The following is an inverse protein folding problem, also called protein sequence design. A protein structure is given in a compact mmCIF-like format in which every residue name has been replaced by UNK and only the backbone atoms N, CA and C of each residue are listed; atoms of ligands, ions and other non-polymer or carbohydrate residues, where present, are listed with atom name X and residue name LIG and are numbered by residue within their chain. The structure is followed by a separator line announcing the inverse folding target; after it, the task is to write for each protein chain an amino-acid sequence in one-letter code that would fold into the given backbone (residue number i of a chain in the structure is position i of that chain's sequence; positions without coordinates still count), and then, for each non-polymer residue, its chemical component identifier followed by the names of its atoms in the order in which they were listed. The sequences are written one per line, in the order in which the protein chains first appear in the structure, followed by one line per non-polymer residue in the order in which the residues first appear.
data_IF_209833386750
#
_entry.id   IF_209833386750
#
_cell.length_a   1.000
_cell.length_b   1.000
_cell.length_c   1.000
_cell.angle_alpha   90.00
_cell.angle_beta   90.00
_cell.angle_gamma   90.00
#
_symmetry.space_group_name_H-M   'P 1'
#
loop_
_entity.id
_entity.type
_entity.pdbx_description
1 polymer ?
#
# COMPACT_ATOMS: atom_id res chain seq x y z
N UNK A 1 -17.89 -7.69 0.27
CA UNK A 1 -16.28 -7.47 0.44
C UNK A 1 -16.22 -7.96 2.29
N UNK A 2 -15.46 -9.31 2.63
CA UNK A 2 -15.20 -9.80 3.98
C UNK A 2 -14.17 -10.80 4.16
N UNK A 3 -13.08 -10.15 3.68
CA UNK A 3 -11.50 -10.88 3.15
C UNK A 3 -10.38 -9.76 3.67
N UNK A 4 -10.64 -8.31 2.79
CA UNK A 4 -9.90 -7.58 2.70
C UNK A 4 -9.67 -6.42 4.46
N UNK A 5 -9.03 -6.70 5.10
CA UNK A 5 -8.45 -5.69 6.31
C UNK A 5 -8.28 -4.29 5.71
N UNK A 6 -9.01 -3.51 5.94
CA UNK A 6 -9.24 -1.99 5.50
C UNK A 6 -8.97 -1.23 6.81
N UNK A 7 -8.17 -1.85 7.67
CA UNK A 7 -7.98 -1.15 9.67
C UNK A 7 -6.49 -1.27 9.06
N UNK A 8 -5.98 -0.19 9.66
CA UNK A 8 -4.36 -0.34 9.58
C UNK A 8 -3.91 -1.48 10.95
N UNK A 9 -3.04 -2.01 10.20
CA UNK A 9 -2.36 -3.23 11.60
C UNK A 9 -0.97 -2.77 10.94
N UNK A 10 -0.11 -2.28 10.84
CA UNK A 10 1.10 -2.14 10.81
C UNK A 10 1.73 -2.89 12.01
N UNK A 11 2.91 -3.42 12.07
CA UNK A 11 3.62 -3.43 12.87
C UNK A 11 4.40 -5.23 13.01
N UNK A 12 5.03 -5.32 14.15
CA UNK A 12 5.28 -6.81 13.57
C UNK A 12 4.96 -7.41 14.35
N UNK A 13 4.64 -8.85 13.91
CA UNK A 13 4.03 -9.44 14.90
C UNK A 13 4.41 -10.19 16.06
N UNK A 14 3.45 -9.75 17.61
CA UNK A 14 3.91 -9.80 18.46
C UNK A 14 4.93 -9.12 19.53
N UNK A 15 4.97 -8.02 18.44
CA UNK A 15 5.59 -6.84 19.33
C UNK A 15 4.32 -5.62 20.21
N UNK A 16 4.65 -5.57 20.90
CA UNK A 16 4.44 -4.30 21.84
C UNK A 16 5.09 -2.96 21.07
N UNK A 17 4.21 -1.83 21.40
CA UNK A 17 4.52 -0.65 21.24
C UNK A 17 4.13 0.20 21.42
N UNK A 18 5.04 1.19 22.22
CA UNK A 18 4.55 2.45 22.69
C UNK A 18 3.28 3.08 22.28
N UNK A 19 2.30 4.21 23.56
CA UNK A 19 1.37 4.95 22.16
C UNK A 19 1.64 6.10 21.58
N UNK A 20 3.18 6.73 22.04
CA UNK A 20 3.39 7.41 20.85
C UNK A 20 3.94 6.90 19.65
N UNK A 21 4.23 5.75 19.74
CA UNK A 21 4.57 4.93 18.21
C UNK A 21 3.78 4.69 17.31
N UNK A 22 4.02 4.92 15.80
CA UNK A 22 2.67 4.94 14.77
C UNK A 22 3.86 3.88 14.11
N UNK A 23 3.42 2.47 13.62
CA UNK A 23 4.21 1.51 12.65
C UNK A 23 3.97 2.27 11.44
N UNK A 24 2.76 2.56 11.18
CA UNK A 24 2.75 3.08 10.03
C UNK A 24 3.03 4.57 9.51
N UNK A 25 3.61 5.22 9.79
CA UNK A 25 4.20 6.11 9.96
C UNK A 25 5.62 5.74 9.11
N UNK A 26 6.09 4.98 9.74
CA UNK A 26 7.81 3.88 9.88
C UNK A 26 7.84 3.48 8.28
N UNK A 27 6.14 2.69 8.40
CA UNK A 27 6.14 2.26 6.72
C UNK A 27 6.09 3.23 5.62
N UNK A 28 5.55 3.88 5.44
CA UNK A 28 5.31 5.53 5.16
C UNK A 28 6.59 5.89 5.11
N UNK A 29 7.37 6.56 5.62
CA UNK A 29 8.90 6.95 5.51
C UNK A 29 9.96 6.01 4.62
N UNK A 30 9.73 4.94 4.68
CA UNK A 30 10.41 3.70 4.11
C UNK A 30 9.64 3.46 2.68
N UNK A 31 9.01 3.36 2.32
CA UNK A 31 7.78 3.96 0.92
C UNK A 31 8.67 5.05 0.63
N UNK A 32 8.59 6.40 0.64
CA UNK A 32 9.11 7.45 0.33
C UNK A 32 10.72 7.07 -0.12
N UNK A 33 11.70 7.23 1.19
CA UNK A 33 12.37 6.51 0.74
C UNK A 33 13.22 5.92 -0.13
N UNK A 34 12.55 4.61 -0.12
CA UNK A 34 12.63 3.70 -1.57
C UNK A 34 12.59 4.41 -2.91
N UNK A 35 12.28 5.13 -3.66
CA UNK A 35 11.79 6.09 -4.30
C UNK A 35 12.92 7.31 -4.40
N UNK A 36 13.60 7.31 -3.39
CA UNK A 36 14.63 8.91 -3.68
C UNK A 36 15.55 8.42 -4.72
N UNK A 37 15.77 9.29 -5.57
CA UNK A 37 16.94 9.30 -6.53
C UNK A 37 16.93 8.02 -7.91
N UNK A 38 15.21 8.29 -7.79
CA UNK A 38 14.74 6.96 -8.88
C UNK A 38 14.08 8.21 -9.66
N UNK A 39 14.28 7.60 -11.27
CA UNK A 39 13.40 8.25 -12.26
C UNK A 39 11.87 7.87 -12.32
N UNK A 40 11.11 8.48 -12.76
CA UNK A 40 9.90 7.97 -13.03
C UNK A 40 9.50 6.90 -13.43
N UNK A 41 10.21 6.07 -14.32
CA UNK A 41 10.00 4.91 -14.55
C UNK A 41 10.43 3.96 -14.02
N UNK A 42 11.69 4.52 -13.26
CA UNK A 42 12.37 3.32 -12.04
C UNK A 42 11.47 3.03 -10.80
N UNK A 43 10.95 4.15 -10.43
CA UNK A 43 9.55 4.18 -9.69
C UNK A 43 8.48 3.37 -10.02
N UNK A 44 7.90 3.42 -11.24
CA UNK A 44 6.88 2.86 -11.70
C UNK A 44 7.35 1.26 -11.62
N UNK A 45 8.50 0.57 -11.88
CA UNK A 45 9.22 -0.49 -11.58
C UNK A 45 9.26 -1.13 -10.35
N UNK A 46 9.43 -0.26 -9.44
CA UNK A 46 9.45 -0.59 -7.59
C UNK A 46 8.23 -0.94 -7.63
N UNK A 47 7.38 0.46 -7.60
CA UNK A 47 5.91 -0.41 -7.56
C UNK A 47 5.32 -1.57 -7.81
N UNK A 48 5.16 -1.79 -9.41
CA UNK A 48 5.45 -3.17 -9.65
C UNK A 48 5.36 -4.33 -9.39
N UNK A 49 6.93 -3.95 -8.85
CA UNK A 49 7.66 -5.43 -8.05
C UNK A 49 7.11 -5.32 -6.49
N UNK A 50 7.09 -4.39 -5.95
CA UNK A 50 6.54 -4.47 -4.70
C UNK A 50 5.06 -4.88 -4.48
N UNK A 51 4.51 -4.41 -5.50
CA UNK A 51 2.66 -5.45 -5.72
C UNK A 51 3.07 -6.99 -5.75
N UNK A 52 3.86 -6.96 -6.70
CA UNK A 52 3.71 -8.50 -7.10
C UNK A 52 4.87 -9.36 -5.67
N UNK A 53 5.40 -8.75 -4.90
CA UNK A 53 6.36 -9.63 -3.27
C UNK A 53 4.99 -9.31 -3.00
N UNK A 54 3.98 -8.57 -2.43
CA UNK A 54 3.02 -8.44 -1.69
C UNK A 54 2.11 -9.40 -2.05
N UNK A 55 2.14 -9.42 -3.02
CA UNK A 55 0.68 -10.57 -3.37
C UNK A 55 1.48 -12.24 -2.85
N UNK A 56 2.18 -12.25 -3.52
CA UNK A 56 2.98 -13.38 -3.22
C UNK A 56 3.06 -14.13 -1.82
N UNK A 57 3.39 -12.41 -0.84
CA UNK A 57 3.12 -13.12 0.83
C UNK A 57 2.14 -14.00 1.31
N UNK A 58 0.92 -12.36 0.45
CA UNK A 58 -0.23 -12.70 0.99
C UNK A 58 -1.75 -13.98 0.49
N UNK A 59 -1.10 -14.43 -0.65
CA UNK A 59 -1.12 -15.43 -1.59
C UNK A 59 -2.93 -15.38 -1.99
N UNK A 60 -3.86 -14.60 -0.82
CA UNK A 60 -5.26 -15.06 -0.77
C UNK A 60 -5.94 -14.62 -1.92
N UNK A 61 -6.32 -15.21 -3.29
CA UNK A 61 -6.54 -14.64 -4.27
C UNK A 61 -7.85 -13.96 -4.09
N UNK A 62 -8.92 -14.31 -3.22
CA UNK A 62 -9.88 -13.07 -2.33
C UNK A 62 -9.88 -11.73 -2.18
N UNK A 63 -8.56 -11.79 -0.99
CA UNK A 63 -8.00 -10.21 -0.74
C UNK A 63 -7.37 -9.54 -1.60
N UNK A 64 -6.46 -10.14 -2.50
CA UNK A 64 -6.13 -9.40 -4.25
C UNK A 64 -6.80 -8.74 -4.88
N UNK A 65 -8.15 -9.83 -5.25
CA UNK A 65 -9.42 -8.82 -5.78
C UNK A 65 -9.60 -8.01 -5.09
N UNK A 66 -10.36 -7.95 -3.90
CA UNK A 66 -10.81 -6.92 -3.57
C UNK A 66 -9.68 -6.12 -2.79
N UNK A 67 -8.46 -6.38 -2.60
CA UNK A 67 -7.77 -4.95 -2.92
C UNK A 67 -7.81 -4.09 -3.91
N UNK A 68 -7.76 -5.49 -5.34
CA UNK A 68 -8.21 -4.23 -6.35
C UNK A 68 -8.91 -3.37 -7.08
N UNK A 69 -10.05 -4.13 -6.59
CA UNK A 69 -11.10 -3.27 -6.75
C UNK A 69 -11.20 -1.61 -5.76
N UNK A 70 -10.63 -1.86 -4.68
CA UNK A 70 -10.94 -0.81 -3.94
C UNK A 70 -9.89 0.11 -4.14
N UNK A 71 -8.84 -0.21 -4.52
CA UNK A 71 -7.45 0.37 -5.16
C UNK A 71 -8.29 1.30 -6.28
N UNK A 72 -8.59 0.69 -7.28
CA UNK A 72 -9.40 1.33 -8.63
C UNK A 72 -10.56 2.37 -8.30
N UNK A 73 -11.45 1.60 -7.29
CA UNK A 73 -12.45 2.56 -7.17
C UNK A 73 -11.93 3.98 -6.38
N UNK A 74 -10.88 3.91 -5.48
CA UNK A 74 -10.51 4.81 -4.94
C UNK A 74 -9.55 6.19 -5.97
N UNK A 75 -8.95 5.42 -7.05
CA UNK A 75 -7.65 5.77 -7.97
C UNK A 75 -9.14 6.69 -8.90
N UNK A 76 -9.96 5.85 -9.54
CA UNK A 76 -11.07 6.65 -10.33
C UNK A 76 -11.85 7.91 -9.24
N UNK A 77 -11.93 8.08 -8.23
CA UNK A 77 -12.81 9.18 -7.38
C UNK A 77 -11.78 10.01 -7.33
N UNK A 78 -10.15 10.00 -7.11
CA UNK A 78 -8.92 10.88 -7.43
C UNK A 78 -8.74 11.29 -8.59
N UNK A 79 -8.86 10.60 -9.31
CA UNK A 79 -8.64 10.97 -11.10
C UNK A 79 -10.24 12.35 -11.54
N UNK A 80 -10.87 11.52 -11.15
CA UNK A 80 -12.35 12.75 -11.52
C UNK A 80 -12.34 14.03 -10.88
N UNK A 81 -11.78 13.50 -9.29
CA UNK A 81 -11.28 15.33 -8.74
C UNK A 81 -10.01 15.80 -9.52
N UNK A 82 -8.49 14.99 -9.70
CA UNK A 82 -7.85 15.83 -10.48
C UNK A 82 -8.05 16.41 -11.90
N UNK A 83 -9.20 15.70 -12.82
CA UNK A 83 -9.48 16.40 -14.02
C UNK A 83 -9.87 17.54 -13.89
N UNK A 84 -10.15 18.24 -13.47
CA UNK A 84 -10.55 19.68 -12.99
C UNK A 84 -9.62 20.88 -12.33
N UNK A 85 -8.61 19.99 -12.06
CA UNK A 85 -7.31 20.26 -11.50
C UNK A 85 -6.54 21.07 -12.58
#
# INVERSE_FOLDING_TARGET
MTHLQTQANFGVPGATYLNTYTPGDDFYESLIASHQGLSDDQSRAVNARLILLLANHIGDLRVLHEALDAARAGAAVQAAAGATA
#
